data_IF_524873637536
#
_entry.id   IF_524873637536
#
_cell.length_a   1.000
_cell.length_b   1.000
_cell.length_c   1.000
_cell.angle_alpha   90.00
_cell.angle_beta   90.00
_cell.angle_gamma   90.00
#
_symmetry.space_group_name_H-M   'P 1'
#
loop_
_entity.id
_entity.type
_entity.pdbx_description
1 polymer ?
#
# COMPACT_ATOMS: atom_id res chain seq x y z
N UNK A 1 8.40 2.32 -10.13
CA UNK A 1 7.33 1.09 -9.89
C UNK A 1 6.94 0.63 -10.89
N UNK A 2 6.68 1.60 -11.49
CA UNK A 2 6.03 1.29 -13.55
C UNK A 2 7.05 0.21 -13.99
N UNK A 3 8.25 0.99 -13.94
CA UNK A 3 9.60 0.24 -14.59
C UNK A 3 9.83 -0.94 -14.25
N UNK A 4 10.15 -1.05 -12.72
CA UNK A 4 10.08 -2.74 -12.30
C UNK A 4 8.91 -3.84 -12.51
N UNK A 5 7.61 -2.84 -12.34
CA UNK A 5 6.58 -3.78 -12.97
C UNK A 5 6.28 -4.47 -14.20
N UNK A 6 7.07 -3.63 -15.35
CA UNK A 6 7.26 -3.78 -16.92
C UNK A 6 8.16 -4.58 -16.67
N UNK A 7 9.78 -4.45 -15.85
CA UNK A 7 10.71 -5.91 -16.80
C UNK A 7 10.82 -6.86 -15.98
N UNK A 8 9.21 -6.95 -15.05
CA UNK A 8 9.29 -8.35 -14.53
C UNK A 8 9.68 -9.00 -13.35
N UNK A 9 10.56 -7.63 -12.78
CA UNK A 9 11.35 -7.58 -11.16
C UNK A 9 10.21 -8.05 -10.10
N UNK A 10 9.31 -7.34 -10.28
CA UNK A 10 8.11 -7.56 -9.30
C UNK A 10 7.86 -8.90 -9.12
N UNK A 11 7.54 -9.62 -9.87
CA UNK A 11 7.01 -10.60 -10.11
C UNK A 11 8.36 -11.67 -9.41
N UNK A 12 9.44 -11.54 -9.56
CA UNK A 12 10.36 -12.06 -8.56
C UNK A 12 10.45 -11.77 -7.25
N UNK A 13 10.42 -10.37 -6.59
CA UNK A 13 9.87 -10.14 -5.47
C UNK A 13 8.90 -10.76 -5.23
N UNK A 14 8.03 -11.16 -5.84
CA UNK A 14 7.07 -11.79 -5.30
C UNK A 14 6.80 -12.90 -4.96
N UNK A 15 7.80 -13.40 -5.57
CA UNK A 15 8.08 -15.15 -5.23
C UNK A 15 9.28 -15.09 -4.54
N UNK A 16 10.04 -14.84 -4.15
CA UNK A 16 11.28 -14.64 -3.02
C UNK A 16 10.08 -14.71 -1.64
N UNK A 17 9.74 -13.02 -1.86
CA UNK A 17 8.52 -12.90 -0.18
C UNK A 17 7.81 -13.70 0.21
N UNK A 18 7.01 -14.77 -1.25
CA UNK A 18 5.85 -15.35 -0.73
C UNK A 18 6.05 -16.25 0.63
N UNK A 19 6.84 -16.98 0.78
CA UNK A 19 7.55 -17.88 1.54
C UNK A 19 7.36 -17.04 3.31
N UNK A 20 7.73 -15.63 2.80
CA UNK A 20 7.47 -14.54 4.40
C UNK A 20 6.00 -14.48 4.36
N UNK A 21 5.33 -14.24 3.38
CA UNK A 21 4.09 -13.66 3.42
C UNK A 21 3.26 -14.68 3.26
N UNK A 22 3.40 -15.83 3.65
CA UNK A 22 2.13 -17.36 3.78
C UNK A 22 2.41 -17.46 4.98
N UNK A 23 3.39 -17.02 6.35
CA UNK A 23 3.53 -17.27 7.20
C UNK A 23 2.54 -16.11 7.75
N UNK A 24 2.13 -14.85 7.51
CA UNK A 24 1.15 -13.84 7.62
C UNK A 24 -0.45 -14.19 7.17
N UNK A 25 -0.66 -15.23 6.40
CA UNK A 25 -1.66 -15.65 5.80
C UNK A 25 -1.73 -15.04 4.26
N UNK A 26 -0.93 -14.24 3.28
CA UNK A 26 -0.55 -13.41 2.46
C UNK A 26 0.05 -14.42 1.73
N UNK A 27 -0.72 -14.35 0.19
CA UNK A 27 0.24 -14.48 -0.95
C UNK A 27 1.12 -13.70 -1.73
N UNK A 28 2.16 -13.95 -1.96
CA UNK A 28 3.11 -13.51 -2.75
C UNK A 28 2.96 -12.28 -3.41
N UNK A 29 1.90 -12.13 -4.22
CA UNK A 29 1.26 -11.40 -5.20
C UNK A 29 1.10 -10.04 -4.22
N UNK A 30 0.67 -9.99 -2.85
CA UNK A 30 0.39 -8.90 -2.29
C UNK A 30 1.57 -8.05 -1.78
N UNK A 31 2.37 -8.35 -1.73
CA UNK A 31 3.94 -7.15 -1.78
C UNK A 31 3.72 -6.46 -2.85
N UNK A 32 2.89 -6.60 -3.83
CA UNK A 32 3.26 -5.53 -4.78
C UNK A 32 2.14 -4.44 -4.13
N UNK A 33 0.63 -4.20 -4.02
CA UNK A 33 0.15 -3.38 -3.56
C UNK A 33 0.87 -2.90 -1.88
N UNK A 34 1.23 -3.93 -1.33
CA UNK A 34 1.53 -3.42 0.07
C UNK A 34 2.92 -2.43 -0.04
N UNK A 35 3.64 -2.38 -1.07
CA UNK A 35 5.17 -1.67 -1.34
C UNK A 35 4.63 -0.60 -2.12
N UNK A 36 3.10 -0.68 -2.96
CA UNK A 36 2.67 0.83 -3.67
C UNK A 36 2.14 1.54 -2.03
N UNK A 37 1.54 0.82 -1.07
CA UNK A 37 1.16 1.23 -0.37
C UNK A 37 1.79 2.12 0.82
N UNK A 38 3.50 1.73 0.98
CA UNK A 38 4.24 2.67 1.90
C UNK A 38 4.76 3.97 0.54
N UNK A 39 4.34 4.29 -0.40
CA UNK A 39 4.30 5.37 -1.65
C UNK A 39 2.66 6.53 -0.99
N UNK A 40 1.95 5.31 -0.85
CA UNK A 40 0.28 6.34 -1.05
C UNK A 40 -0.27 4.98 -0.98
N UNK A 41 -1.30 5.13 0.09
CA UNK A 41 -2.27 3.93 0.64
C UNK A 41 -3.32 3.65 -0.40
N UNK A 42 -4.28 5.02 -1.09
CA UNK A 42 -5.25 4.65 -2.20
C UNK A 42 -4.49 3.76 -3.32
N UNK A 43 -3.68 4.27 -4.26
CA UNK A 43 -3.01 3.45 -5.01
C UNK A 43 -2.40 2.01 -4.68
N UNK A 44 -1.89 1.95 -3.49
CA UNK A 44 -2.26 0.63 -2.99
C UNK A 44 -2.89 0.01 -2.72
N UNK A 45 -4.19 0.08 -2.45
CA UNK A 45 -5.29 -0.56 -2.34
C UNK A 45 -6.17 -0.34 -3.47
N UNK A 46 -6.12 0.60 -4.64
CA UNK A 46 -6.31 0.23 -6.13
C UNK A 46 -5.53 -1.14 -6.65
N UNK A 47 -4.43 -1.55 -6.49
CA UNK A 47 -3.84 -2.21 -6.77
C UNK A 47 -4.06 -3.84 -6.54
N UNK A 48 -4.71 -3.47 -5.35
CA UNK A 48 -5.32 -4.76 -4.58
C UNK A 48 -6.01 -5.77 -5.75
N UNK A 49 -6.70 -4.87 -6.25
CA UNK A 49 -7.78 -5.35 -6.94
C UNK A 49 -6.76 -6.26 -8.51
N UNK A 50 -5.59 -6.50 -8.53
CA UNK A 50 -4.79 -7.14 -9.50
C UNK A 50 -4.81 -8.38 -8.32
N UNK A 51 -4.80 -9.21 -7.52
CA UNK A 51 -5.38 -10.12 -6.70
C UNK A 51 -6.45 -11.31 -7.30
N UNK A 52 -5.71 -12.41 -7.44
CA UNK A 52 -6.62 -13.29 -7.91
C UNK A 52 -7.74 -13.56 -6.88
N UNK A 53 -7.21 -13.49 -5.44
CA UNK A 53 -7.74 -14.23 -3.95
C UNK A 53 -8.31 -13.00 -3.83
N UNK A 54 -9.68 -13.27 -3.56
CA UNK A 54 -10.81 -12.48 -3.12
C UNK A 54 -10.10 -12.15 -1.57
N UNK A 55 -10.18 -13.55 -0.62
CA UNK A 55 -9.28 -13.68 0.78
C UNK A 55 -8.23 -12.38 0.93
N UNK A 56 -7.22 -12.54 -0.19
CA UNK A 56 -6.14 -12.13 0.16
C UNK A 56 -5.80 -10.49 -0.34
N UNK A 57 -7.08 -9.86 -1.24
CA UNK A 57 -7.31 -8.67 -1.53
C UNK A 57 -7.73 -8.11 -0.36
N UNK A 58 -9.38 -8.90 0.13
CA UNK A 58 -9.80 -8.06 1.70
C UNK A 58 -8.53 -7.77 2.82
N UNK A 59 -7.60 -9.24 2.86
CA UNK A 59 -6.65 -8.91 4.03
C UNK A 59 -5.28 -7.78 3.60
N UNK A 60 -5.04 -7.67 2.37
CA UNK A 60 -4.67 -6.46 1.99
C UNK A 60 -5.05 -5.59 2.39
N UNK A 61 -5.97 -5.05 1.44
CA UNK A 61 -7.15 -3.79 1.85
C UNK A 61 -7.17 -3.43 3.25
N UNK A 62 -6.71 -4.38 4.05
CA UNK A 62 -7.35 -3.95 5.98
C UNK A 62 -6.11 -3.80 6.11
N UNK A 63 -5.03 -4.11 5.41
CA UNK A 63 -3.18 -4.50 5.98
C UNK A 63 -2.89 -2.90 5.91
N UNK A 64 -3.03 -2.19 4.34
CA UNK A 64 -2.92 -1.44 3.96
C UNK A 64 -2.80 -0.01 4.61
N UNK A 65 -3.74 0.16 5.75
CA UNK A 65 -3.65 1.27 6.18
C UNK A 65 -3.02 2.01 7.35
N UNK A 66 -2.80 0.25 7.91
CA UNK A 66 -1.36 0.18 8.62
C UNK A 66 0.06 0.60 8.58
N UNK A 67 0.52 0.87 7.47
CA UNK A 67 1.56 0.96 6.41
C UNK A 67 1.37 2.49 6.76
N UNK A 68 2.79 2.97 7.07
CA UNK A 68 3.36 4.42 7.28
C UNK A 68 3.45 4.69 5.77
N UNK A 69 2.71 5.39 5.14
CA UNK A 69 2.64 6.31 3.48
C UNK A 69 3.32 7.53 3.84
N UNK A 70 3.92 8.19 2.53
CA UNK A 70 4.40 9.17 2.71
C UNK A 70 3.65 10.80 3.04
N UNK A 71 2.20 10.40 2.89
CA UNK A 71 1.39 11.19 3.21
C UNK A 71 1.37 11.49 4.97
N UNK A 72 1.23 10.57 5.34
CA UNK A 72 1.92 10.49 7.27
C UNK A 72 2.68 11.14 7.76
N UNK A 73 3.75 11.23 6.78
CA UNK A 73 5.00 11.92 7.32
C UNK A 73 4.97 13.02 7.77
N UNK A 74 4.09 14.30 6.92
CA UNK A 74 4.30 15.73 7.36
C UNK A 74 4.11 15.72 8.64
N UNK A 75 2.29 14.87 9.07
CA UNK A 75 1.69 14.60 10.51
C UNK A 75 2.54 14.31 11.47
N UNK A 76 3.46 13.40 11.45
CA UNK A 76 4.62 12.87 12.40
C UNK A 76 5.42 13.70 12.64
N UNK A 77 6.15 14.64 11.68
CA UNK A 77 6.91 15.54 11.80
C UNK A 77 6.45 16.64 12.43
N UNK A 78 5.03 17.30 12.06
CA UNK A 78 4.48 18.44 13.03
C UNK A 78 4.20 18.11 14.35
N UNK A 79 3.53 16.41 14.64
CA UNK A 79 3.51 15.98 16.36
C UNK A 79 4.79 15.89 16.67
N UNK A 80 5.87 15.45 15.89
CA UNK A 80 7.10 15.34 16.82
C UNK A 80 7.95 16.49 17.13
N UNK A 81 7.64 17.55 16.23
CA UNK A 81 8.07 18.68 16.36
C UNK A 81 7.52 19.74 17.78
N UNK A 82 6.21 19.23 17.82
CA UNK A 82 5.61 20.13 18.73
C UNK A 82 5.73 19.30 20.41
N UNK A 83 5.92 18.21 20.12
CA UNK A 83 5.84 17.59 21.61
C UNK A 83 7.06 17.31 21.94
N UNK A 84 8.08 17.12 20.96
CA UNK A 84 9.30 16.39 21.53
C UNK A 84 10.63 17.06 20.28
N UNK A 85 10.76 18.79 20.73
CA UNK A 85 11.74 19.13 19.87
C UNK A 85 13.20 18.85 19.74
N UNK A 86 13.48 18.24 20.88
CA UNK A 86 15.12 17.61 20.86
C UNK A 86 15.06 16.68 20.35
N UNK A 87 13.83 15.83 20.29
CA UNK A 87 13.86 14.40 19.96
C UNK A 87 13.20 14.07 18.74
N UNK A 88 12.53 15.31 17.72
CA UNK A 88 12.21 15.27 16.85
C UNK A 88 12.30 13.55 16.03
N UNK A 89 13.16 13.74 15.44
CA UNK A 89 13.44 12.78 14.19
C UNK A 89 13.70 10.94 15.11
N UNK A 90 13.79 10.75 16.18
CA UNK A 90 13.97 9.63 16.98
C UNK A 90 12.40 9.04 17.24
N UNK A 91 11.49 10.12 17.72
CA UNK A 91 9.98 9.97 17.56
C UNK A 91 9.29 9.77 16.22
N UNK A 92 9.79 10.17 15.05
CA UNK A 92 9.25 10.19 13.80
C UNK A 92 10.26 8.42 13.31
N UNK A 93 11.09 8.08 13.61
CA UNK A 93 11.42 6.94 13.18
C UNK A 93 10.86 5.50 14.37
N UNK A 94 10.32 6.28 15.37
CA UNK A 94 9.42 5.12 16.36
C UNK A 94 8.10 5.18 15.84
N UNK A 95 7.66 6.23 15.38
CA UNK A 95 6.34 5.98 14.60
C UNK A 95 6.11 5.22 13.54
N UNK A 96 6.56 5.05 12.95
CA UNK A 96 7.30 4.56 11.71
C UNK A 96 7.17 2.99 11.99
N UNK A 97 8.15 2.90 12.93
CA UNK A 97 8.58 1.31 13.36
C UNK A 97 7.28 0.71 14.09
N UNK A 98 6.38 1.56 15.22
CA UNK A 98 5.33 0.65 15.68
C UNK A 98 4.02 0.56 14.66
N UNK A 99 4.17 1.45 13.20
CA UNK A 99 3.17 1.32 12.49
C UNK A 99 3.44 0.14 11.96
N UNK A 100 4.88 -0.46 11.99
CA UNK A 100 4.82 -2.09 11.06
C UNK A 100 4.81 -2.87 11.97
N UNK A 101 4.82 -2.72 13.25
CA UNK A 101 4.83 -3.71 14.27
C UNK A 101 2.89 -3.94 14.51
N UNK A 102 2.33 -3.21 14.68
CA UNK A 102 1.16 -3.30 14.69
C UNK A 102 0.62 -3.68 13.70
N UNK A 103 0.90 -3.79 12.10
CA UNK A 103 0.65 -3.79 10.76
C UNK A 103 0.02 -5.35 10.70
N UNK A 104 1.83 -6.22 11.55
CA UNK A 104 2.38 -7.38 11.74
C UNK A 104 1.28 -8.22 12.57
N UNK A 105 1.32 -7.51 13.82
CA UNK A 105 -0.13 -7.97 14.73
C UNK A 105 -0.88 -8.34 14.26
N UNK A 106 -1.84 -6.75 13.69
CA UNK A 106 -2.91 -7.19 13.23
C UNK A 106 -2.93 -8.21 11.63
N UNK A 107 -2.08 -8.48 10.82
CA UNK A 107 -2.31 -9.67 9.88
C UNK A 107 -2.54 -10.76 10.64
N UNK A 108 -1.17 -10.75 12.22
CA UNK A 108 -1.65 -12.49 12.72
C UNK A 108 -3.10 -12.81 13.12
N UNK A 109 -3.73 -11.29 13.76
CA UNK A 109 -5.28 -11.39 14.62
C UNK A 109 -6.05 -11.74 13.06
N UNK A 110 -5.93 -11.28 12.27
CA UNK A 110 -6.74 -11.52 11.10
C UNK A 110 -6.65 -12.87 10.45
N UNK A 111 -5.11 -13.16 10.22
CA UNK A 111 -5.55 -14.53 9.56
C UNK A 111 -6.01 -15.58 10.48
N UNK A 112 -5.90 -15.61 11.81
CA UNK A 112 -6.67 -16.61 12.59
C UNK A 112 -8.27 -16.05 13.20
N UNK A 113 -8.40 -15.15 12.60
CA UNK A 113 -10.01 -14.53 13.41
C UNK A 113 -11.43 -14.70 11.95
N UNK A 114 -10.90 -14.00 11.05
CA UNK A 114 -11.50 -13.45 9.77
C UNK A 114 -11.40 -14.20 8.98
N UNK A 115 -9.64 -14.96 8.69
CA UNK A 115 -9.46 -15.38 7.05
C UNK A 115 -8.83 -16.43 7.62
N UNK A 116 -9.51 -17.23 8.04
CA UNK A 116 -9.75 -19.13 8.25
C UNK A 116 -9.13 -20.02 6.75
N UNK A 117 -8.03 -20.41 6.70
CA UNK A 117 -7.37 -20.92 5.60
C UNK A 117 -6.14 -21.05 4.96
N UNK A 118 -5.82 -21.82 4.11
CA UNK A 118 -4.27 -21.65 3.51
C UNK A 118 -4.29 -20.35 2.23
N UNK A 119 -3.76 -19.72 2.43
CA UNK A 119 -3.42 -18.71 1.01
C UNK A 119 -3.27 -19.52 -0.51
N UNK A 120 -3.87 -19.07 -1.11
CA UNK A 120 -3.74 -19.75 -2.71
C UNK A 120 -2.33 -19.80 -2.92
N UNK A 121 -1.92 -21.11 -3.26
CA UNK A 121 -0.57 -21.47 -4.02
C UNK A 121 -0.27 -20.55 -5.48
N UNK A 122 1.01 -20.03 -4.73
CA UNK A 122 1.64 -19.14 -6.02
C UNK A 122 2.41 -19.86 -6.75
N UNK A 123 1.07 -20.36 -8.17
CA UNK A 123 1.95 -20.60 -9.27
C UNK A 123 1.87 -19.52 -9.84
N UNK A 124 3.33 -18.95 -10.17
CA UNK A 124 3.13 -18.37 -11.36
C UNK A 124 4.61 -18.68 -12.46
N UNK A 125 4.56 -18.51 -13.97
CA UNK A 125 5.56 -19.48 -14.32
C UNK A 125 6.21 -17.76 -14.55
N UNK A 126 7.38 -17.63 -14.54
CA UNK A 126 8.49 -16.13 -13.85
C UNK A 126 8.39 -15.70 -15.55
N UNK A 127 7.44 -14.89 -15.60
CA UNK A 127 8.21 -13.43 -17.20
C UNK A 127 9.49 -13.74 -17.66
N UNK A 128 9.77 -14.10 -18.38
CA UNK A 128 11.07 -13.59 -19.00
C UNK A 128 11.85 -11.87 -18.81
N UNK A 129 12.88 -11.67 -18.49
CA UNK A 129 13.59 -10.36 -18.63
C UNK A 129 13.17 -9.83 -19.43
N UNK A 130 12.17 -8.50 -20.11
CA UNK A 130 11.94 -7.91 -21.04
C UNK A 130 12.29 -6.35 -20.68
N UNK A 131 12.93 -5.94 -21.59
CA UNK A 131 13.51 -4.46 -21.27
C UNK A 131 11.99 -3.64 -21.61
N UNK A 132 11.74 -2.65 -20.34
CA UNK A 132 10.72 -1.72 -20.73
C UNK A 132 10.62 -0.78 -21.54
N UNK A 133 9.68 -1.08 -22.72
CA UNK A 133 9.26 -0.24 -24.10
C UNK A 133 9.09 1.14 -23.42
N UNK A 134 9.88 2.36 -23.53
CA UNK A 134 9.72 3.60 -23.16
C UNK A 134 8.42 4.16 -23.46
N UNK A 135 7.82 3.71 -24.41
CA UNK A 135 6.34 3.90 -24.79
C UNK A 135 5.27 3.06 -24.18
N UNK A 136 5.48 2.12 -23.83
CA UNK A 136 4.91 1.32 -23.03
C UNK A 136 4.61 1.73 -21.47
N UNK A 137 5.82 2.26 -21.37
CA UNK A 137 5.99 2.79 -19.63
C UNK A 137 5.59 4.32 -19.51
N UNK A 138 5.42 5.62 -20.55
CA UNK A 138 4.61 6.64 -20.09
C UNK A 138 3.35 6.08 -20.67
N UNK A 139 3.11 5.50 -21.42
CA UNK A 139 1.24 4.83 -21.70
C UNK A 139 0.83 4.76 -20.00
N UNK A 140 1.26 3.57 -19.94
CA UNK A 140 1.02 2.98 -18.11
C UNK A 140 1.06 4.38 -17.08
N UNK A 141 2.17 4.59 -17.10
CA UNK A 141 2.44 5.95 -15.94
C UNK A 141 0.68 7.33 -16.39
N UNK A 142 0.39 7.49 -17.43
CA UNK A 142 -0.70 8.27 -18.18
C UNK A 142 -1.75 7.36 -17.42
N UNK A 143 -1.96 6.45 -17.63
CA UNK A 143 -3.16 5.96 -17.18
C UNK A 143 -3.53 5.59 -15.90
N UNK A 144 -2.65 5.35 -15.07
CA UNK A 144 -2.67 5.14 -13.25
C UNK A 144 -2.34 6.87 -13.10
N UNK A 145 -1.94 7.78 -13.66
CA UNK A 145 -2.32 9.03 -12.83
C UNK A 145 -3.87 9.68 -13.40
N UNK A 146 -3.98 9.29 -14.98
CA UNK A 146 -5.30 9.74 -14.81
C UNK A 146 -6.24 9.33 -14.05
N UNK A 147 -6.43 7.79 -13.75
CA UNK A 147 -6.92 7.40 -12.69
C UNK A 147 -7.47 7.69 -11.28
N UNK A 148 -5.76 8.07 -10.77
CA UNK A 148 -5.77 8.45 -9.58
C UNK A 148 -6.35 9.79 -9.08
N UNK A 149 -5.92 10.62 -10.44
CA UNK A 149 -6.37 11.85 -10.70
C UNK A 149 -8.07 12.17 -10.59
N UNK A 150 -8.76 11.61 -11.53
CA UNK A 150 -9.93 11.29 -11.40
C UNK A 150 -10.63 10.59 -9.93
N UNK A 151 -9.88 9.73 -9.35
CA UNK A 151 -10.28 9.84 -8.23
C UNK A 151 -10.43 10.26 -7.07
N UNK A 152 -8.78 10.56 -6.69
CA UNK A 152 -8.44 12.06 -5.96
C UNK A 152 -9.41 13.19 -5.84
N UNK A 153 -9.06 13.86 -7.20
CA UNK A 153 -9.87 14.82 -6.94
C UNK A 153 -12.06 14.52 -7.36
N UNK A 154 -12.09 13.75 -7.18
CA UNK A 154 -14.22 13.53 -6.67
C UNK A 154 -13.86 13.64 -5.22
N UNK A 155 -13.22 12.19 -4.93
CA UNK A 155 -13.34 12.05 -3.75
C UNK A 155 -13.09 13.23 -2.67
N UNK A 156 -11.63 14.06 -3.06
CA UNK A 156 -11.25 14.97 -2.39
C UNK A 156 -12.42 16.42 -2.30
N UNK A 157 -12.92 16.53 -3.46
CA UNK A 157 -13.87 17.30 -3.75
C UNK A 157 -15.10 17.45 -3.54
N UNK A 158 -15.78 16.05 -3.00
CA UNK A 158 -17.07 15.73 -2.17
C UNK A 158 -17.06 15.82 -0.71
N UNK A 159 -15.46 15.74 -0.52
CA UNK A 159 -15.15 15.77 1.11
C UNK A 159 -15.12 16.58 1.52
N UNK A 160 -14.41 17.59 0.59
CA UNK A 160 -14.24 19.19 1.19
C UNK A 160 -15.44 19.99 1.44
N UNK A 161 -16.01 19.64 0.42
CA UNK A 161 -17.83 21.00 0.52
C UNK A 161 -18.15 20.36 1.98
N UNK A 162 -18.27 19.45 2.22
CA UNK A 162 -19.29 19.28 3.64
C UNK A 162 -18.42 19.67 4.78
N UNK A 163 -16.57 19.64 4.77
CA UNK A 163 -16.25 20.21 5.52
C UNK A 163 -15.96 21.75 6.04
N UNK A 164 -16.02 22.07 4.58
CA UNK A 164 -16.20 23.61 4.32
C UNK A 164 -17.69 24.30 4.62
N UNK A 165 -18.70 23.80 4.51
CA UNK A 165 -19.76 24.09 5.25
C UNK A 165 -19.66 24.11 6.83
N UNK A 166 -19.29 22.98 7.03
CA UNK A 166 -19.22 22.97 8.88
C UNK A 166 -18.65 24.07 9.17
N UNK A 167 -17.25 24.28 8.96
CA UNK A 167 -16.46 25.35 9.51
C UNK A 167 -16.80 27.04 9.14
N UNK A 168 -18.13 27.09 7.96
CA UNK A 168 -18.49 28.57 8.09
C UNK A 168 -19.48 28.67 8.47
N UNK A 169 -19.64 27.56 9.31
CA UNK A 169 -21.21 27.92 10.34
C UNK A 169 -20.75 27.57 11.77
N UNK A 170 -19.75 27.58 12.30
CA UNK A 170 -18.95 27.91 13.49
C UNK A 170 -18.28 28.93 14.02
#
# INVERSE_FOLDING_TARGET
>A
LSILEDSGYMARVAFIMDKLLRKLGLSGRSIVPMLIGFGCSVPGVMASRTLSSERDRRMTVLLTPFMSCSAKVPIYAFFSAAFFPHYAALVMIGMYFIGIIVGIIMAFIFKKTLFKGEPVPFVMELPNYRMPGAKNVVHLLWEKAKDFLQKAFSIIFIATIPVSYTHLRA
#
